data_IF_454883672918
#
_entry.id   IF_454883672918
#
_cell.length_a   1.000
_cell.length_b   1.000
_cell.length_c   1.000
_cell.angle_alpha   90.00
_cell.angle_beta   90.00
_cell.angle_gamma   90.00
#
_symmetry.space_group_name_H-M   'P 1'
#
loop_
_entity.id
_entity.type
_entity.pdbx_description
1 polymer ?
#
# COMPACT_ATOMS: atom_id res chain seq x y z
N UNK A 1 -6.18 22.05 20.28
CA UNK A 1 -6.92 20.94 20.09
C UNK A 1 -6.84 20.74 18.69
N UNK A 2 -6.03 19.70 17.99
CA UNK A 2 -5.84 19.10 17.05
C UNK A 2 -6.99 18.17 16.12
N UNK A 3 -7.92 19.12 15.43
CA UNK A 3 -8.93 18.30 15.16
C UNK A 3 -8.96 16.98 14.18
N UNK A 4 -9.54 15.99 14.71
CA UNK A 4 -9.27 14.71 14.13
C UNK A 4 -9.40 14.66 12.27
N UNK A 5 -9.85 15.59 11.47
CA UNK A 5 -9.99 15.59 9.90
C UNK A 5 -8.45 16.34 9.45
N UNK A 6 -7.50 16.21 10.34
CA UNK A 6 -6.15 16.69 9.52
C UNK A 6 -5.43 15.27 9.67
N UNK A 7 -5.33 14.29 10.31
CA UNK A 7 -5.11 13.22 10.53
C UNK A 7 -4.95 12.06 9.24
N UNK A 8 -6.33 12.42 9.27
CA UNK A 8 -7.38 11.05 7.92
C UNK A 8 -6.19 11.38 6.56
N UNK A 9 -6.00 12.87 6.34
CA UNK A 9 -5.21 13.00 5.16
C UNK A 9 -3.54 12.57 5.31
N UNK A 10 -2.94 12.25 6.22
CA UNK A 10 -1.66 12.21 6.40
C UNK A 10 -1.59 10.54 6.48
N UNK A 11 -2.45 9.69 6.68
CA UNK A 11 -2.47 8.22 6.75
C UNK A 11 -2.66 8.11 5.79
N UNK A 12 -3.98 8.50 4.82
CA UNK A 12 -4.50 8.22 3.40
C UNK A 12 -2.92 8.37 2.63
N UNK A 13 -1.88 9.57 2.68
CA UNK A 13 -1.29 10.11 2.11
C UNK A 13 0.34 8.57 2.20
N UNK A 14 0.12 8.29 3.69
CA UNK A 14 1.44 7.22 4.15
C UNK A 14 0.86 6.01 3.83
N UNK A 15 -0.41 5.71 3.59
CA UNK A 15 -0.56 4.35 3.16
C UNK A 15 -0.78 4.40 1.69
N UNK A 16 -1.04 5.90 0.41
CA UNK A 16 -0.46 5.69 -0.68
C UNK A 16 0.81 5.09 -1.09
N UNK A 17 1.85 6.18 -0.16
CA UNK A 17 3.26 6.05 -0.65
C UNK A 17 3.79 4.63 -0.49
N UNK A 18 3.20 4.33 0.26
CA UNK A 18 3.23 2.33 1.43
C UNK A 18 2.94 1.51 0.01
N UNK A 19 1.72 1.91 -0.93
CA UNK A 19 1.29 1.11 -2.05
C UNK A 19 2.40 1.27 -2.96
N UNK A 20 2.87 2.80 -3.46
CA UNK A 20 4.01 2.91 -4.63
C UNK A 20 5.07 2.10 -3.93
N UNK A 21 5.84 1.73 -2.94
CA UNK A 21 6.53 1.36 -2.50
C UNK A 21 6.78 -0.38 -3.22
N UNK A 22 5.17 -0.58 -2.34
CA UNK A 22 5.40 -2.06 -2.41
C UNK A 22 5.25 -2.55 -4.16
N UNK A 23 4.56 -1.41 -5.07
CA UNK A 23 4.03 -1.39 -6.60
C UNK A 23 5.49 -1.59 -7.01
N UNK A 24 6.71 -0.91 -6.69
CA UNK A 24 8.19 -0.30 -7.33
C UNK A 24 8.57 -2.04 -6.97
N UNK A 25 9.06 -2.48 -5.93
CA UNK A 25 9.55 -3.89 -5.27
C UNK A 25 9.10 -5.14 -6.35
N UNK A 26 7.32 -4.80 -6.23
CA UNK A 26 7.01 -6.22 -7.26
C UNK A 26 7.46 -5.81 -8.85
N UNK A 27 7.26 -4.61 -9.39
CA UNK A 27 8.06 -4.43 -10.77
C UNK A 27 9.29 -4.88 -10.75
N UNK A 28 10.54 -4.31 -9.63
CA UNK A 28 11.65 -5.04 -9.79
C UNK A 28 11.49 -6.79 -9.34
N UNK A 29 10.87 -7.02 -8.67
CA UNK A 29 11.46 -8.41 -8.55
C UNK A 29 10.65 -8.94 -9.91
N UNK A 30 9.52 -8.35 -10.72
CA UNK A 30 9.06 -8.82 -11.93
C UNK A 30 10.18 -9.19 -12.86
N UNK A 31 11.17 -8.18 -13.13
CA UNK A 31 12.43 -7.97 -13.64
C UNK A 31 13.42 -8.74 -13.48
N UNK A 32 13.72 -9.25 -12.21
CA UNK A 32 14.17 -10.44 -11.49
C UNK A 32 14.47 -11.87 -12.80
N UNK A 33 15.54 -12.03 -13.23
CA UNK A 33 14.96 -13.69 -14.08
C UNK A 33 14.60 -14.96 -13.40
N UNK A 34 14.84 -14.56 -11.82
CA UNK A 34 13.62 -15.83 -11.21
C UNK A 34 13.25 -15.33 -10.29
N UNK A 35 12.29 -14.67 -10.82
CA UNK A 35 11.11 -14.03 -9.44
C UNK A 35 10.84 -15.01 -8.44
N UNK A 36 10.89 -15.03 -7.32
CA UNK A 36 9.86 -15.65 -5.81
C UNK A 36 8.83 -15.26 -6.44
N UNK A 37 8.28 -16.39 -6.78
CA UNK A 37 6.46 -16.30 -6.48
C UNK A 37 5.89 -16.56 -5.37
N UNK A 38 6.78 -16.76 -4.30
CA UNK A 38 6.35 -16.55 -2.86
C UNK A 38 6.57 -14.95 -2.77
N UNK A 39 7.24 -14.74 -2.91
CA UNK A 39 7.74 -12.74 -2.53
C UNK A 39 6.41 -12.25 -3.86
N UNK A 40 6.26 -12.41 -4.91
CA UNK A 40 5.39 -11.69 -5.65
C UNK A 40 3.85 -12.32 -5.13
N UNK A 41 3.79 -13.02 -4.83
CA UNK A 41 2.61 -13.63 -3.72
C UNK A 41 2.47 -12.63 -2.54
N UNK A 42 3.23 -12.38 -1.64
CA UNK A 42 2.97 -11.46 -0.42
C UNK A 42 2.75 -10.28 -0.74
N UNK A 43 3.79 -9.89 -2.11
CA UNK A 43 4.08 -8.48 -2.39
C UNK A 43 2.16 -7.88 -2.74
N UNK A 44 1.76 -8.69 -3.51
CA UNK A 44 0.44 -8.84 -4.25
C UNK A 44 -0.85 -8.77 -2.99
N UNK A 45 -0.59 -9.51 -2.07
CA UNK A 45 -1.74 -9.44 -0.84
C UNK A 45 -1.41 -8.30 -0.18
N UNK A 46 -0.26 -7.78 0.30
CA UNK A 46 -0.21 -6.72 0.92
C UNK A 46 -0.18 -5.25 0.16
N UNK A 47 -0.56 -5.18 -1.03
CA UNK A 47 -1.16 -4.25 -1.87
C UNK A 47 -2.54 -4.64 -1.93
N UNK A 48 -3.07 -5.54 -1.85
CA UNK A 48 -4.44 -5.33 -1.17
C UNK A 48 -4.86 -5.56 -0.62
N UNK A 49 -4.21 -5.64 0.85
CA UNK A 49 -4.54 -5.10 2.09
C UNK A 49 -4.44 -3.67 2.09
N UNK A 50 -3.44 -3.26 1.98
CA UNK A 50 -3.53 -1.43 1.93
C UNK A 50 -4.44 -1.12 1.10
N UNK A 51 -4.58 -1.39 -0.37
CA UNK A 51 -6.04 -0.95 -0.88
C UNK A 51 -7.54 -0.86 -0.21
N UNK A 52 -7.48 -1.90 0.38
CA UNK A 52 -8.65 -2.07 1.28
C UNK A 52 -8.82 -1.59 2.35
N UNK A 53 -7.91 -1.10 3.76
CA UNK A 53 -7.45 -0.09 4.12
C UNK A 53 -7.27 1.26 3.77
N UNK A 54 -7.16 1.74 2.67
CA UNK A 54 -7.22 2.88 2.04
C UNK A 54 -8.74 3.13 1.63
N UNK A 55 -9.39 2.06 0.78
CA UNK A 55 -10.72 2.26 1.04
C UNK A 55 -11.58 2.34 2.85
N UNK A 56 -11.56 1.67 3.43
CA UNK A 56 -11.79 1.64 4.84
C UNK A 56 -11.70 3.11 5.28
N UNK A 57 -10.69 3.69 5.18
CA UNK A 57 -9.90 5.16 5.89
C UNK A 57 -10.42 6.02 4.93
N UNK A 58 -10.77 6.11 3.54
CA UNK A 58 -12.00 6.91 2.68
C UNK A 58 -13.22 6.77 3.22
N UNK A 59 -13.87 5.57 3.34
CA UNK A 59 -15.20 5.48 3.98
C UNK A 59 -15.48 5.55 5.69
N UNK A 60 -14.62 6.11 6.21
CA UNK A 60 -14.73 6.01 7.60
C UNK A 60 -14.68 7.81 8.03
N UNK A 61 -14.32 8.69 6.65
CA UNK A 61 -14.20 9.96 7.34
C UNK A 61 -15.38 10.83 6.36
#
# INVERSE_FOLDING_TARGET
>A
MPTKRGNVRGRLQSLRNRHAELSAQLENELKHPRPSEMALKRLKLEKLRIKEEIEMEARSN
#
